data_IF_474863781990
#
_entry.id   IF_474863781990
#
_cell.length_a   1.000
_cell.length_b   1.000
_cell.length_c   1.000
_cell.angle_alpha   90.00
_cell.angle_beta   90.00
_cell.angle_gamma   90.00
#
_symmetry.space_group_name_H-M   'P 1'
#
loop_
_entity.id
_entity.type
_entity.pdbx_description
1 polymer ?
#
# COMPACT_ATOMS: atom_id res chain seq x y z
N UNK A 1 -14.24 20.27 -7.96
CA UNK A 1 -14.99 19.65 -6.75
C UNK A 1 -14.09 18.92 -5.65
N UNK A 2 -13.23 19.51 -4.81
CA UNK A 2 -12.07 17.95 -3.85
C UNK A 2 -13.41 17.81 -2.79
N UNK A 3 -13.37 16.10 -2.95
CA UNK A 3 -14.19 15.58 -2.58
C UNK A 3 -13.21 15.75 -1.24
N UNK A 4 -13.78 15.89 0.00
CA UNK A 4 -13.10 15.79 1.10
C UNK A 4 -12.45 14.43 1.42
N UNK A 5 -11.57 13.53 2.11
CA UNK A 5 -11.41 12.24 2.24
C UNK A 5 -12.50 12.12 3.04
N UNK A 6 -13.54 11.45 2.93
CA UNK A 6 -14.41 10.54 3.95
C UNK A 6 -13.61 9.48 5.03
N UNK A 7 -13.94 9.75 6.12
CA UNK A 7 -13.46 8.38 6.65
C UNK A 7 -13.64 7.20 5.91
N UNK A 8 -14.82 6.40 5.51
CA UNK A 8 -15.06 5.52 4.73
C UNK A 8 -14.31 5.45 3.83
N UNK A 9 -14.03 6.62 2.86
CA UNK A 9 -13.17 6.12 1.78
C UNK A 9 -11.71 5.91 2.39
N UNK A 10 -11.30 6.14 3.12
CA UNK A 10 -9.71 6.12 3.30
C UNK A 10 -10.15 4.45 4.14
N UNK A 11 -10.92 4.48 4.62
CA UNK A 11 -11.15 2.45 5.54
C UNK A 11 -10.70 1.53 4.04
N UNK A 12 -11.93 2.01 3.03
CA UNK A 12 -12.03 1.06 1.69
C UNK A 12 -10.51 0.99 1.46
N UNK A 13 -9.89 2.05 1.16
CA UNK A 13 -8.38 2.03 0.39
C UNK A 13 -7.69 1.67 1.25
N UNK A 14 -7.13 1.40 2.44
CA UNK A 14 -6.82 0.95 3.54
C UNK A 14 -7.07 -0.96 3.41
N UNK A 15 -8.08 -0.92 3.39
CA UNK A 15 -9.00 -2.75 3.04
C UNK A 15 -9.01 -3.17 1.99
N UNK A 16 -8.34 -2.14 0.96
CA UNK A 16 -7.97 -2.77 -0.24
C UNK A 16 -6.22 -2.89 -0.49
N UNK A 17 -5.60 -2.19 -0.10
CA UNK A 17 -4.77 -2.18 0.26
C UNK A 17 -3.72 -3.79 0.47
N UNK A 18 -4.74 -3.79 1.91
CA UNK A 18 -4.42 -4.80 2.86
C UNK A 18 -4.78 -5.86 1.62
N UNK A 19 -6.11 -6.40 0.97
CA UNK A 19 -6.29 -7.02 -0.20
C UNK A 19 -5.17 -7.39 -1.24
N UNK A 20 -4.65 -6.16 -2.03
CA UNK A 20 -3.67 -7.11 -3.01
C UNK A 20 -2.06 -7.33 -1.94
N UNK A 21 -2.07 -6.60 -1.14
CA UNK A 21 -1.15 -7.26 -0.36
C UNK A 21 -1.43 -8.68 0.14
N UNK A 22 -2.45 -9.52 0.04
CA UNK A 22 -2.55 -10.70 0.76
C UNK A 22 -2.81 -11.69 0.08
N UNK A 23 -3.02 -11.32 -1.84
CA UNK A 23 -2.69 -12.01 -2.89
C UNK A 23 -1.74 -12.34 -3.40
N UNK A 24 -0.70 -11.27 -3.09
CA UNK A 24 0.86 -11.58 -3.38
C UNK A 24 1.67 -12.42 -2.13
N UNK A 25 0.45 -12.48 -0.83
CA UNK A 25 1.44 -13.60 0.16
C UNK A 25 1.73 -13.02 1.01
N UNK A 26 1.76 -11.62 1.25
CA UNK A 26 3.03 -10.32 1.96
C UNK A 26 2.09 -9.96 3.46
N UNK A 27 1.06 -10.39 3.48
CA UNK A 27 0.32 -9.30 4.76
C UNK A 27 0.64 -10.10 6.48
N UNK A 28 1.12 -11.43 6.25
CA UNK A 28 1.56 -11.74 7.69
C UNK A 28 3.30 -11.57 7.60
N UNK A 29 3.82 -10.95 6.33
CA UNK A 29 5.56 -10.64 6.27
C UNK A 29 5.66 -9.74 6.89
N UNK A 30 6.78 -9.11 7.90
CA UNK A 30 7.17 -7.59 8.23
C UNK A 30 7.48 -7.25 6.93
N UNK A 31 7.39 -5.62 6.72
CA UNK A 31 8.03 -4.81 5.68
C UNK A 31 9.59 -5.23 5.27
N UNK A 32 9.67 -6.32 4.01
CA UNK A 32 10.99 -6.87 3.23
C UNK A 32 11.37 -5.67 2.61
N UNK A 33 12.26 -6.13 2.29
CA UNK A 33 13.09 -5.41 0.86
C UNK A 33 12.48 -5.84 -0.64
N UNK A 34 11.58 -5.83 -1.15
CA UNK A 34 10.77 -6.03 -1.79
C UNK A 34 9.70 -5.29 -1.47
N UNK A 35 9.20 -4.98 -0.68
CA UNK A 35 7.97 -3.66 -0.03
C UNK A 35 8.63 -2.39 -0.26
N UNK A 36 10.21 -2.45 -0.25
CA UNK A 36 11.11 -0.68 -0.12
C UNK A 36 10.67 0.11 -1.36
N UNK A 37 10.97 -0.57 -2.77
CA UNK A 37 10.74 0.00 -3.79
C UNK A 37 9.88 0.41 -3.85
N UNK A 38 8.44 -0.29 -3.93
CA UNK A 38 6.96 0.17 -3.67
C UNK A 38 6.61 0.93 -3.04
N UNK A 39 6.78 1.06 -1.46
CA UNK A 39 7.12 2.22 -0.85
C UNK A 39 7.45 3.64 -1.42
N UNK A 40 8.62 3.37 -1.45
CA UNK A 40 9.62 4.28 -1.98
C UNK A 40 8.98 4.99 -3.60
N UNK A 41 8.52 4.19 -4.60
CA UNK A 41 7.89 5.10 -5.17
C UNK A 41 6.50 5.46 -5.05
N UNK A 42 5.61 5.24 -3.67
CA UNK A 42 4.78 5.45 -3.47
C UNK A 42 5.10 7.05 -2.35
N UNK A 43 6.12 7.17 -2.06
CA UNK A 43 6.07 8.42 -1.06
C UNK A 43 5.98 7.91 0.44
N UNK A 44 6.10 6.83 0.65
CA UNK A 44 5.83 6.36 1.82
C UNK A 44 7.38 6.17 2.53
N UNK A 45 7.39 6.78 3.83
CA UNK A 45 8.39 6.38 4.49
C UNK A 45 8.46 4.97 5.33
N UNK A 46 9.18 3.94 5.33
CA UNK A 46 9.26 2.84 6.01
C UNK A 46 10.34 2.37 7.07
N UNK A 47 10.39 1.84 7.95
CA UNK A 47 10.69 0.97 8.73
C UNK A 47 11.14 -0.45 8.74
N UNK A 48 12.41 -0.91 8.36
CA UNK A 48 12.44 -2.57 8.47
C UNK A 48 12.15 -3.06 9.77
N UNK A 49 11.36 -4.26 9.45
CA UNK A 49 10.70 -5.44 10.59
C UNK A 49 9.20 -4.80 10.92
N UNK A 50 9.01 -3.31 10.46
CA UNK A 50 8.13 -3.01 10.97
C UNK A 50 6.70 -3.72 10.58
N UNK A 51 5.65 -3.85 10.89
CA UNK A 51 4.37 -4.27 10.88
C UNK A 51 3.60 -3.59 9.86
N UNK A 52 3.13 -4.24 8.29
CA UNK A 52 2.28 -3.59 7.41
C UNK A 52 1.52 -3.31 8.05
N UNK A 53 0.59 -3.71 8.72
CA UNK A 53 -0.81 -3.06 9.43
C UNK A 53 -0.73 -1.49 10.15
N UNK A 54 0.03 -1.56 10.66
CA UNK A 54 0.77 -0.01 11.39
C UNK A 54 1.19 0.71 10.27
N UNK A 55 1.50 -0.11 9.43
CA UNK A 55 2.31 1.42 7.71
C UNK A 55 0.74 1.96 7.63
N UNK A 56 -0.19 0.63 7.28
CA UNK A 56 -1.28 1.27 6.26
C UNK A 56 -2.18 2.15 7.27
N UNK A 57 -2.20 1.78 8.50
CA UNK A 57 -3.30 2.76 9.30
C UNK A 57 -2.77 3.81 9.54
N UNK A 58 -1.21 4.34 9.13
CA UNK A 58 -0.71 5.54 9.50
C UNK A 58 -0.66 6.77 8.07
N UNK A 59 -1.29 5.54 7.06
CA UNK A 59 -1.15 6.19 5.63
C UNK A 59 -2.06 7.30 5.03
N UNK A 60 -2.23 8.57 4.68
CA UNK A 60 -2.74 9.34 3.80
C UNK A 60 -3.76 8.57 2.77
N UNK A 61 -4.87 9.41 2.74
CA UNK A 61 -5.58 8.97 1.67
C UNK A 61 -4.82 8.57 0.25
N UNK A 62 -4.58 9.90 -0.42
CA UNK A 62 -2.95 9.80 -1.29
C UNK A 62 -2.20 9.01 -1.64
N UNK A 63 -1.15 8.63 -0.46
CA UNK A 63 -0.27 7.54 -0.27
C UNK A 63 -0.99 6.10 -0.30
N UNK A 64 -2.51 5.70 0.38
CA UNK A 64 -3.23 4.67 0.36
C UNK A 64 -3.47 4.44 -1.59
N UNK A 65 -3.94 5.46 -2.11
CA UNK A 65 -4.13 5.75 -3.74
C UNK A 65 -2.58 5.19 -4.44
N UNK A 66 -1.67 5.99 -3.86
CA UNK A 66 -0.58 5.81 -4.53
C UNK A 66 0.11 4.11 -4.88
N UNK A 67 0.08 4.09 -3.45
CA UNK A 67 0.60 2.56 -3.07
C UNK A 67 -0.36 1.06 -4.02
N UNK A 68 -2.10 1.21 -3.82
CA UNK A 68 -2.54 0.84 -4.73
C UNK A 68 -2.09 0.88 -6.22
N UNK A 69 -1.87 2.08 -6.67
CA UNK A 69 -1.23 2.38 -7.91
C UNK A 69 -0.03 1.80 -8.35
N UNK A 70 1.02 1.53 -7.83
CA UNK A 70 2.26 0.86 -7.81
C UNK A 70 2.19 -0.63 -7.62
N UNK A 71 1.17 -0.69 -6.64
CA UNK A 71 0.75 -2.53 -6.86
C UNK A 71 0.24 -3.20 -7.34
N UNK A 72 -0.64 -2.37 -8.42
CA UNK A 72 -0.90 -2.61 -9.77
C UNK A 72 -0.24 -2.87 -10.93
N UNK A 73 0.60 -1.96 -10.76
CA UNK A 73 1.69 -1.62 -12.02
C UNK A 73 2.79 -2.68 -11.86
N UNK A 74 2.75 -3.52 -10.38
CA UNK A 74 4.17 -4.49 -10.38
C UNK A 74 3.44 -5.49 -10.68
N UNK A 75 1.93 -6.07 -10.86
CA UNK A 75 1.55 -7.06 -11.30
C UNK A 75 1.06 -7.32 -12.44
N UNK A 76 1.46 -5.83 -13.79
CA UNK A 76 1.87 -5.92 -14.96
C UNK A 76 2.71 -6.51 -15.35
N UNK A 77 3.64 -6.48 -14.74
CA UNK A 77 5.44 -6.73 -15.25
C UNK A 77 5.64 -8.14 -15.45
N UNK A 78 4.27 -8.45 -16.01
CA UNK A 78 4.66 -10.17 -16.50
C UNK A 78 4.41 -10.04 -17.86
N UNK A 79 4.92 -9.53 -18.60
CA UNK A 79 4.75 -9.70 -20.04
C UNK A 79 5.94 -9.13 -21.12
N UNK A 80 7.45 -10.10 -20.78
CA UNK A 80 7.91 -9.89 -22.14
C UNK A 80 8.64 -11.20 -22.34
#
# INVERSE_FOLDING_TARGET
MAIAPTIEGQKYLRDFAVQLLRDAELPHRQVTVLHRDILRRAGIAWQDGQCMASLLSGLSQEQLRSLIDQLRDDDLDEEE
#
